data_IF_970436892467
#
_entry.id   IF_970436892467
#
_cell.length_a   1.000
_cell.length_b   1.000
_cell.length_c   1.000
_cell.angle_alpha   90.00
_cell.angle_beta   90.00
_cell.angle_gamma   90.00
#
_symmetry.space_group_name_H-M   'P 1'
#
loop_
_entity.id
_entity.type
_entity.pdbx_description
1 polymer ?
#
# COMPACT_ATOMS: atom_id res chain seq x y z
N UNK A 1 -16.57 11.05 29.45
CA UNK A 1 -15.79 10.78 28.09
C UNK A 1 -16.35 9.69 27.62
N UNK A 2 -16.79 10.59 25.93
CA UNK A 2 -18.00 9.83 25.17
C UNK A 2 -17.06 8.33 24.76
N UNK A 3 -18.11 7.34 25.14
CA UNK A 3 -17.73 5.84 24.59
C UNK A 3 -17.85 5.65 23.42
N UNK A 4 -16.95 5.83 22.45
CA UNK A 4 -16.72 6.03 21.06
C UNK A 4 -16.26 4.44 20.91
N UNK A 5 -16.79 3.56 20.51
CA UNK A 5 -16.95 2.16 19.97
C UNK A 5 -16.34 2.37 18.40
N UNK A 6 -15.25 1.76 17.85
CA UNK A 6 -15.36 1.96 16.52
C UNK A 6 -16.30 1.22 15.60
N UNK A 7 -16.75 1.63 14.43
CA UNK A 7 -17.59 0.70 13.93
C UNK A 7 -16.97 -0.50 12.83
N UNK A 8 -17.66 -1.72 12.92
CA UNK A 8 -16.95 -3.17 12.06
C UNK A 8 -16.18 -2.78 10.95
N UNK A 9 -15.07 -3.02 10.50
CA UNK A 9 -14.03 -2.78 9.54
C UNK A 9 -15.31 -3.35 8.04
N UNK A 10 -14.95 -2.44 6.94
CA UNK A 10 -15.84 -2.60 6.21
C UNK A 10 -15.03 -3.64 5.28
N UNK A 11 -15.88 -4.71 4.77
CA UNK A 11 -14.81 -6.10 4.15
C UNK A 11 -13.96 -5.40 3.06
N UNK A 12 -12.52 -5.89 3.06
CA UNK A 12 -11.71 -5.16 2.78
C UNK A 12 -11.50 -5.69 1.34
N UNK A 13 -11.40 -4.34 0.49
CA UNK A 13 -11.37 -4.49 -1.08
C UNK A 13 -10.34 -5.02 -1.34
N UNK A 14 -9.60 -5.39 -2.38
CA UNK A 14 -8.54 -5.86 -2.96
C UNK A 14 -7.50 -4.55 -3.45
N UNK A 15 -6.66 -4.06 -3.47
CA UNK A 15 -6.16 -3.19 -3.82
C UNK A 15 -5.50 -3.04 -5.44
N UNK A 16 -5.31 -4.03 -5.64
CA UNK A 16 -5.16 -4.35 -7.32
C UNK A 16 -5.87 -4.30 -8.15
N UNK A 17 -7.77 -4.06 -7.48
CA UNK A 17 -8.78 -4.72 -8.99
C UNK A 17 -10.32 -3.87 -7.94
N UNK A 18 -9.75 -3.69 -6.62
CA UNK A 18 -11.15 -3.30 -5.88
C UNK A 18 -12.07 -4.44 -5.75
N UNK A 19 -12.39 -6.13 -6.33
CA UNK A 19 -13.26 -6.49 -5.78
C UNK A 19 -12.87 -7.14 -4.46
N UNK A 20 -13.91 -7.79 -3.87
CA UNK A 20 -14.03 -8.14 -2.31
C UNK A 20 -12.82 -8.95 -2.02
N UNK A 21 -11.64 -8.74 -1.02
CA UNK A 21 -11.18 -9.48 -0.87
C UNK A 21 -11.70 -11.37 -0.02
N UNK A 22 -10.97 -12.34 -0.83
CA UNK A 22 -11.38 -13.63 -0.55
C UNK A 22 -10.50 -13.96 0.68
N UNK A 23 -10.84 -15.00 1.80
CA UNK A 23 -10.18 -15.30 3.20
C UNK A 23 -9.05 -15.86 2.73
N UNK A 24 -8.75 -16.77 2.02
CA UNK A 24 -7.81 -17.50 1.65
C UNK A 24 -6.41 -16.47 0.64
N UNK A 25 -6.85 -15.36 0.28
CA UNK A 25 -5.88 -14.26 -0.69
C UNK A 25 -5.54 -13.16 -0.02
N UNK A 26 -6.17 -12.83 1.59
CA UNK A 26 -5.88 -11.13 2.00
C UNK A 26 -4.75 -10.71 1.88
N UNK A 27 -4.96 -9.55 1.32
CA UNK A 27 -6.00 -8.53 1.50
C UNK A 27 -6.41 -8.47 0.04
N UNK A 28 -6.29 -9.94 -0.65
CA UNK A 28 -6.79 -10.03 -2.18
C UNK A 28 -8.02 -10.76 -2.30
N UNK A 29 -8.63 -10.77 -3.68
CA UNK A 29 -9.56 -11.49 -4.27
C UNK A 29 -8.84 -12.98 -4.89
N UNK A 30 -7.59 -13.00 -5.18
CA UNK A 30 -6.64 -14.17 -5.74
C UNK A 30 -5.64 -13.98 -5.40
N UNK A 31 -5.16 -15.36 -6.16
CA UNK A 31 -3.16 -15.84 -6.64
C UNK A 31 -2.75 -14.50 -7.05
N UNK A 32 -3.63 -14.52 -8.20
CA UNK A 32 -2.87 -13.27 -9.67
C UNK A 32 -2.67 -12.26 -8.90
N UNK A 33 -3.74 -11.90 -8.36
CA UNK A 33 -3.78 -10.22 -7.78
C UNK A 33 -2.45 -9.65 -6.84
N UNK A 34 -2.26 -11.00 -6.24
CA UNK A 34 -1.23 -10.80 -4.76
C UNK A 34 0.17 -10.94 -6.02
N UNK A 35 0.44 -11.79 -6.55
CA UNK A 35 1.62 -11.92 -7.54
C UNK A 35 1.89 -10.24 -8.60
N UNK A 36 0.56 -9.41 -8.91
CA UNK A 36 0.63 -8.49 -9.46
C UNK A 36 1.15 -7.57 -8.57
N UNK A 37 0.37 -7.38 -7.68
CA UNK A 37 1.34 -6.69 -6.46
C UNK A 37 2.52 -6.83 -5.58
N UNK A 38 2.90 -7.89 -6.21
CA UNK A 38 4.28 -8.33 -5.97
C UNK A 38 5.20 -7.65 -7.20
N UNK A 39 4.74 -7.59 -8.33
CA UNK A 39 5.53 -7.28 -9.33
C UNK A 39 5.62 -5.68 -8.99
N UNK A 40 4.30 -5.02 -8.62
CA UNK A 40 4.26 -3.45 -8.49
C UNK A 40 5.36 -3.19 -7.84
N UNK A 41 5.52 -3.97 -6.64
CA UNK A 41 6.69 -3.92 -5.66
C UNK A 41 8.22 -4.09 -6.37
N UNK A 42 8.49 -4.89 -6.81
CA UNK A 42 9.71 -4.90 -7.16
C UNK A 42 10.45 -4.35 -8.48
N UNK A 43 9.36 -3.52 -9.40
CA UNK A 43 9.77 -2.65 -10.19
C UNK A 43 9.45 -1.63 -10.02
N UNK A 44 9.55 -1.40 -7.97
CA UNK A 44 9.42 0.14 -7.91
C UNK A 44 8.51 0.99 -8.18
N UNK A 45 7.29 0.59 -8.46
CA UNK A 45 5.40 1.01 -9.28
C UNK A 45 5.42 1.61 -7.68
N UNK A 46 5.44 1.62 -6.33
CA UNK A 46 5.42 1.98 -5.13
C UNK A 46 6.47 3.09 -4.74
N UNK A 47 5.93 4.38 -4.47
CA UNK A 47 7.00 5.54 -4.55
C UNK A 47 6.37 6.42 -3.52
N UNK A 48 6.94 6.61 -2.17
CA UNK A 48 6.49 8.02 -2.00
C UNK A 48 7.14 9.23 -2.56
N UNK A 49 6.24 9.70 -2.90
CA UNK A 49 6.67 11.72 -3.05
C UNK A 49 7.11 12.27 -2.31
N UNK A 50 9.00 12.97 -2.14
CA UNK A 50 9.49 12.96 -1.52
C UNK A 50 9.57 14.77 -1.40
N UNK A 51 9.89 15.51 -0.45
CA UNK A 51 10.28 16.76 -0.62
C UNK A 51 11.24 16.99 -1.67
N UNK A 52 12.04 18.21 -2.57
CA UNK A 52 12.92 18.52 -3.90
C UNK A 52 14.07 18.03 -2.57
N UNK A 53 15.18 17.03 -3.17
CA UNK A 53 16.54 17.16 -2.72
C UNK A 53 16.89 18.28 -2.60
N UNK A 54 17.40 18.79 -1.31
CA UNK A 54 18.40 19.78 -2.01
C UNK A 54 19.84 19.89 -2.27
N UNK A 55 20.63 20.20 -3.20
CA UNK A 55 21.64 20.00 -3.26
C UNK A 55 22.55 19.69 -2.14
N UNK A 56 23.54 18.44 -2.08
CA UNK A 56 24.43 18.24 -1.51
C UNK A 56 25.21 19.65 -1.43
N UNK A 57 25.41 20.46 0.51
CA UNK A 57 26.35 21.26 0.50
C UNK A 57 27.93 20.68 0.09
N UNK A 58 28.62 21.10 -0.98
CA UNK A 58 30.21 20.66 -1.26
C UNK A 58 31.13 21.14 -0.01
N UNK A 59 31.10 19.94 1.51
CA UNK A 59 31.86 20.49 2.37
C UNK A 59 33.51 20.17 1.59
N UNK A 60 34.20 21.39 1.92
CA UNK A 60 35.41 21.62 1.72
C UNK A 60 36.37 20.69 2.29
N UNK A 61 37.71 20.13 1.71
CA UNK A 61 38.23 19.07 2.28
C UNK A 61 39.83 20.06 2.88
#
# INVERSE_FOLDING_TARGET
>A
MPNEKPDPPRPARCPVCGKPAEPAFRPFCSARCKQVDLGRWLNGGYAIPGAPAEPPEEGEA
#
